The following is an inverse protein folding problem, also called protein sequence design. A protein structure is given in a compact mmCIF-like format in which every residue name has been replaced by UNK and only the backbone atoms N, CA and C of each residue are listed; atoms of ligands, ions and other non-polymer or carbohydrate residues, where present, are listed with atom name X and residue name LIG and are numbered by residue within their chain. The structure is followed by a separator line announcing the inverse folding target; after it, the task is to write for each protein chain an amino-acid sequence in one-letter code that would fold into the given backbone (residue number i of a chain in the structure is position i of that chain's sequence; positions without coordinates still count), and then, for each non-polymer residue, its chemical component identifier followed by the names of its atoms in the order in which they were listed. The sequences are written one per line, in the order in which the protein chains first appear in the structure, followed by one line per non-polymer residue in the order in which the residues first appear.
data_IF_878119155535
#
_entry.id   IF_878119155535
#
_cell.length_a   1.000
_cell.length_b   1.000
_cell.length_c   1.000
_cell.angle_alpha   90.00
_cell.angle_beta   90.00
_cell.angle_gamma   90.00
#
_symmetry.space_group_name_H-M   'P 1'
#
loop_
_entity.id
_entity.type
_entity.pdbx_description
1 polymer ?
#
# COMPACT_ATOMS: atom_id res chain seq x y z
N UNK A 1 -60.50 -39.18 -13.98
CA UNK A 1 -59.17 -39.18 -13.66
C UNK A 1 -59.77 -38.18 -12.66
N UNK A 2 -59.48 -38.93 -11.18
CA UNK A 2 -59.73 -38.07 -10.03
C UNK A 2 -58.84 -36.66 -10.03
N UNK A 3 -59.22 -35.76 -9.45
CA UNK A 3 -58.14 -34.43 -9.12
C UNK A 3 -58.08 -34.82 -7.65
N UNK A 4 -56.74 -35.15 -7.44
CA UNK A 4 -56.18 -35.13 -5.83
C UNK A 4 -56.49 -33.75 -5.65
N UNK A 5 -57.32 -33.48 -4.23
CA UNK A 5 -57.36 -32.08 -3.88
C UNK A 5 -55.97 -31.86 -2.99
N UNK A 6 -55.65 -30.64 -3.03
CA UNK A 6 -54.47 -30.61 -2.52
C UNK A 6 -54.81 -30.14 -0.89
N UNK A 7 -53.56 -30.38 0.18
CA UNK A 7 -53.42 -30.37 1.43
C UNK A 7 -53.96 -28.90 1.68
N UNK A 8 -55.56 -28.87 2.48
CA UNK A 8 -55.36 -27.62 2.96
C UNK A 8 -54.58 -27.50 4.21
N UNK A 9 -53.92 -26.34 4.11
CA UNK A 9 -52.83 -25.85 5.21
C UNK A 9 -53.64 -25.49 6.38
N UNK A 10 -54.13 -26.33 7.47
CA UNK A 10 -54.79 -25.98 8.86
C UNK A 10 -54.45 -24.68 9.19
N UNK A 11 -55.39 -23.76 9.56
CA UNK A 11 -55.45 -22.73 10.13
C UNK A 11 -55.68 -22.47 11.40
N UNK A 12 -55.13 -23.58 12.29
CA UNK A 12 -55.22 -23.91 13.34
C UNK A 12 -54.33 -22.31 14.09
N UNK A 13 -54.78 -21.85 15.07
CA UNK A 13 -54.45 -20.88 15.48
C UNK A 13 -53.03 -20.86 16.47
N UNK A 14 -51.93 -20.53 16.35
CA UNK A 14 -50.57 -20.73 16.59
C UNK A 14 -51.20 -20.37 18.32
N UNK A 15 -50.33 -21.29 18.99
CA UNK A 15 -50.33 -21.49 20.17
C UNK A 15 -49.67 -19.82 21.04
N UNK A 16 -49.92 -19.57 21.63
CA UNK A 16 -49.91 -18.00 22.60
C UNK A 16 -48.50 -18.64 23.17
N UNK A 17 -48.36 -19.48 23.77
CA UNK A 17 -47.14 -20.17 24.43
C UNK A 17 -45.16 -19.89 23.47
N UNK A 18 -46.38 -20.27 21.91
CA UNK A 18 -45.11 -20.54 21.29
C UNK A 18 -44.47 -19.26 20.58
N UNK A 19 -45.67 -18.36 20.68
CA UNK A 19 -45.41 -16.53 20.39
C UNK A 19 -44.42 -16.32 21.01
N UNK A 20 -44.66 -16.30 22.77
CA UNK A 20 -43.82 -15.94 23.77
C UNK A 20 -42.28 -16.61 23.49
N UNK A 21 -42.43 -17.88 23.36
CA UNK A 21 -40.89 -18.01 23.25
C UNK A 21 -40.66 -17.49 21.64
N UNK A 22 -41.41 -17.59 20.54
CA UNK A 22 -40.12 -16.90 19.12
C UNK A 22 -40.39 -15.62 20.32
N UNK A 23 -41.10 -14.53 20.59
CA UNK A 23 -40.66 -13.15 21.00
C UNK A 23 -39.16 -13.34 21.79
N UNK A 24 -39.59 -13.86 22.66
CA UNK A 24 -38.68 -14.32 23.57
C UNK A 24 -36.80 -14.07 22.82
N UNK A 25 -37.13 -15.36 22.26
CA UNK A 25 -35.69 -15.69 21.16
C UNK A 25 -35.07 -14.66 20.45
N UNK A 26 -36.26 -13.45 19.68
CA UNK A 26 -35.98 -12.45 19.19
C UNK A 26 -35.04 -11.23 19.99
N UNK A 27 -35.75 -11.20 20.90
CA UNK A 27 -35.72 -10.37 22.11
C UNK A 27 -34.13 -10.74 22.44
N UNK A 28 -33.97 -11.89 22.91
CA UNK A 28 -32.64 -12.63 23.17
C UNK A 28 -31.22 -12.47 22.08
N UNK A 29 -31.98 -12.39 21.31
CA UNK A 29 -30.71 -12.21 19.56
C UNK A 29 -30.32 -10.92 19.63
N UNK A 30 -31.56 -9.72 20.07
CA UNK A 30 -31.40 -8.45 19.89
C UNK A 30 -30.33 -7.95 20.88
N UNK A 31 -30.43 -8.61 22.11
CA UNK A 31 -29.80 -8.29 23.35
C UNK A 31 -28.45 -8.72 22.94
N UNK A 32 -28.42 -10.05 22.68
CA UNK A 32 -26.97 -10.45 22.14
C UNK A 32 -26.25 -9.85 21.41
N UNK A 33 -26.85 -9.29 20.31
CA UNK A 33 -26.06 -8.74 19.20
C UNK A 33 -26.10 -7.21 19.39
N UNK A 34 -27.10 -6.55 20.49
CA UNK A 34 -26.43 -5.55 20.81
C UNK A 34 -25.19 -5.09 21.95
N UNK A 35 -25.15 -6.08 22.68
CA UNK A 35 -23.89 -6.08 23.61
C UNK A 35 -22.43 -6.96 23.00
N UNK A 36 -22.59 -7.99 22.21
CA UNK A 36 -21.20 -8.45 21.17
C UNK A 36 -20.95 -7.86 19.99
N UNK A 37 -22.01 -7.02 19.41
CA UNK A 37 -21.37 -6.51 18.14
C UNK A 37 -20.96 -5.25 18.04
N UNK A 38 -20.09 -5.05 19.40
CA UNK A 38 -18.95 -3.64 19.17
C UNK A 38 -19.65 -2.04 19.39
N UNK A 39 -21.28 -2.12 19.13
CA UNK A 39 -21.49 -1.02 19.07
C UNK A 39 -21.68 -0.32 17.61
N UNK A 40 -22.30 0.32 16.95
CA UNK A 40 -22.50 0.59 15.88
C UNK A 40 -21.53 2.15 16.31
N UNK A 41 -20.50 2.05 16.06
CA UNK A 41 -19.67 3.40 16.28
C UNK A 41 -19.30 3.28 15.00
N UNK A 42 -19.83 4.69 14.01
CA UNK A 42 -19.55 5.23 12.95
C UNK A 42 -18.33 5.13 12.68
N UNK A 43 -16.81 5.09 13.23
CA UNK A 43 -15.47 5.01 13.23
C UNK A 43 -15.22 3.84 12.79
N UNK A 44 -16.22 2.81 13.09
CA UNK A 44 -15.52 1.32 12.58
C UNK A 44 -15.18 0.80 11.62
N UNK A 45 -15.57 2.09 10.09
CA UNK A 45 -15.00 2.29 8.53
C UNK A 45 -13.58 2.85 8.80
N UNK A 46 -13.27 3.88 9.54
CA UNK A 46 -11.90 3.73 9.93
C UNK A 46 -11.03 2.85 10.00
N UNK A 47 -10.28 2.19 9.37
CA UNK A 47 -8.88 1.37 9.58
C UNK A 47 -8.12 1.69 10.35
N UNK A 48 -8.43 1.95 12.26
CA UNK A 48 -7.37 1.97 12.81
C UNK A 48 -7.09 0.58 13.35
N UNK A 49 -6.04 0.04 13.03
CA UNK A 49 -5.85 -1.33 13.63
C UNK A 49 -6.15 -1.70 14.95
N UNK A 50 -6.94 -2.05 15.67
CA UNK A 50 -7.09 -2.16 17.01
C UNK A 50 -6.37 -3.26 17.35
N UNK A 51 -4.69 -2.90 17.83
CA UNK A 51 -4.17 -3.94 18.07
C UNK A 51 -3.89 -3.48 19.00
N UNK A 52 -4.49 -4.49 20.55
CA UNK A 52 -3.95 -3.75 21.82
C UNK A 52 -5.00 -2.42 22.27
N UNK A 53 -5.88 -2.48 22.93
CA UNK A 53 -6.37 -1.57 23.57
C UNK A 53 -5.62 -1.15 25.07
N UNK A 54 -4.66 -0.17 24.82
CA UNK A 54 -3.96 0.31 25.84
C UNK A 54 -5.39 1.43 25.99
N UNK A 55 -5.61 1.25 26.86
CA UNK A 55 -6.58 2.46 27.67
C UNK A 55 -5.68 3.76 28.11
N UNK A 56 -5.91 4.80 27.27
CA UNK A 56 -4.97 6.12 27.80
C UNK A 56 -3.74 6.34 26.93
N UNK A 57 -2.93 5.50 25.94
CA UNK A 57 -2.02 5.99 25.34
C UNK A 57 -2.39 6.14 23.75
N UNK A 58 -1.67 7.08 23.24
CA UNK A 58 -2.10 7.73 21.60
C UNK A 58 -1.38 6.58 21.43
N UNK A 59 -1.70 5.68 20.62
CA UNK A 59 -1.26 4.62 20.12
C UNK A 59 -0.56 5.42 18.69
N UNK A 60 0.82 5.58 18.18
CA UNK A 60 1.19 6.09 17.84
C UNK A 60 1.63 4.43 16.56
N UNK A 61 0.98 4.31 15.61
CA UNK A 61 1.05 3.06 14.92
C UNK A 61 2.46 3.53 13.79
N UNK A 62 2.89 2.81 13.41
CA UNK A 62 4.33 3.15 12.75
C UNK A 62 4.01 2.98 11.40
N UNK A 63 4.05 4.45 10.82
CA UNK A 63 4.00 4.89 9.24
C UNK A 63 4.16 3.80 8.43
N UNK A 64 5.01 2.82 8.41
CA UNK A 64 5.76 2.24 7.48
C UNK A 64 4.43 0.82 7.94
N UNK A 65 3.85 0.49 8.87
CA UNK A 65 3.27 -1.09 8.89
C UNK A 65 2.05 -0.38 8.89
N UNK A 66 1.40 0.94 8.42
CA UNK A 66 0.26 1.28 7.81
C UNK A 66 0.61 1.25 6.39
N UNK A 67 1.49 1.83 5.95
CA UNK A 67 1.91 1.99 4.29
C UNK A 67 2.25 1.16 3.83
N UNK A 68 2.24 -0.53 4.43
CA UNK A 68 2.65 -1.45 4.01
C UNK A 68 1.14 -2.42 3.85
N UNK A 69 0.49 -1.80 4.85
CA UNK A 69 -1.15 -2.52 4.58
C UNK A 69 -1.49 -1.68 3.34
N UNK A 70 -1.62 -0.75 3.07
CA UNK A 70 -2.65 0.06 1.86
C UNK A 70 -1.66 -0.13 0.90
N UNK A 71 -0.22 -0.30 0.91
CA UNK A 71 0.49 -0.49 -0.36
C UNK A 71 -0.02 -2.16 -0.79
N UNK A 72 -0.21 -2.84 -0.19
CA UNK A 72 -0.64 -4.06 0.14
C UNK A 72 -1.99 -4.44 -0.74
N UNK A 73 -2.59 -3.42 -0.31
CA UNK A 73 -4.34 -3.31 -0.71
C UNK A 73 -4.78 -2.79 -2.31
N UNK A 74 -3.42 -1.74 -3.16
CA UNK A 74 -4.20 -1.14 -4.32
C UNK A 74 -2.68 -0.94 -5.31
N UNK A 75 -1.56 -0.65 -4.79
CA UNK A 75 -0.37 -0.65 -5.10
C UNK A 75 0.46 -1.89 -5.84
N UNK A 76 0.51 -2.73 -5.08
CA UNK A 76 0.91 -4.48 -5.71
C UNK A 76 0.51 -4.29 -6.70
N UNK A 77 -0.38 -4.61 -7.42
CA UNK A 77 -0.70 -5.11 -8.48
C UNK A 77 -0.08 -4.84 -9.38
N UNK A 78 0.25 -3.20 -9.68
CA UNK A 78 1.33 -2.83 -10.98
C UNK A 78 2.42 -3.05 -10.13
N UNK A 79 2.98 -2.68 -8.62
CA UNK A 79 4.55 -2.60 -8.50
C UNK A 79 4.72 -3.33 -7.85
N UNK A 80 4.17 -4.47 -8.08
CA UNK A 80 4.25 -5.64 -7.21
C UNK A 80 4.86 -5.95 -5.90
N UNK A 81 4.93 -7.05 -5.09
CA UNK A 81 5.26 -7.18 -3.57
C UNK A 81 6.54 -7.04 -3.39
N UNK A 82 7.44 -6.86 -4.50
CA UNK A 82 8.82 -6.84 -4.27
C UNK A 82 9.10 -5.82 -4.53
N UNK A 83 8.56 -4.59 -5.04
CA UNK A 83 8.77 -3.12 -5.53
C UNK A 83 9.31 -3.15 -6.95
N UNK A 84 9.66 -4.48 -7.96
CA UNK A 84 10.19 -4.11 -9.06
C UNK A 84 9.27 -4.06 -10.17
N UNK A 85 8.53 -3.82 -9.95
CA UNK A 85 7.11 -3.53 -11.09
C UNK A 85 7.10 -4.57 -12.01
N UNK A 86 6.63 -4.17 -13.59
CA UNK A 86 6.74 -5.46 -14.28
C UNK A 86 7.61 -4.81 -15.23
N UNK A 87 8.32 -5.81 -15.79
CA UNK A 87 9.39 -4.78 -17.06
C UNK A 87 8.75 -4.39 -18.24
N UNK A 88 8.54 -3.31 -18.59
CA UNK A 88 8.13 -2.99 -20.20
C UNK A 88 6.35 -2.24 -19.27
N UNK A 89 6.08 -2.95 -18.50
CA UNK A 89 4.46 -2.11 -18.18
C UNK A 89 4.63 -1.45 -17.01
N UNK A 90 5.21 -1.51 -15.79
CA UNK A 90 5.15 -0.83 -14.56
C UNK A 90 6.41 -0.55 -14.04
N UNK A 91 6.77 0.78 -13.81
CA UNK A 91 8.06 1.20 -13.18
C UNK A 91 8.38 0.43 -11.86
N UNK A 92 10.33 0.10 -11.67
CA UNK A 92 10.34 -0.34 -10.54
C UNK A 92 10.25 0.64 -9.40
N UNK A 93 9.59 0.45 -7.88
CA UNK A 93 9.48 0.91 -6.69
C UNK A 93 11.16 1.11 -5.90
N UNK A 94 11.48 -0.32 -5.86
CA UNK A 94 12.55 -0.46 -5.15
C UNK A 94 14.01 0.05 -6.29
N UNK A 95 14.85 0.92 -5.49
CA UNK A 95 15.98 1.68 -6.01
C UNK A 95 15.66 2.95 -7.50
N UNK A 96 14.91 3.24 -7.66
CA UNK A 96 14.07 4.03 -8.33
C UNK A 96 14.26 5.25 -7.84
N UNK A 97 15.00 5.97 -9.19
CA UNK A 97 15.79 7.76 -8.57
C UNK A 97 14.68 8.41 -9.05
N UNK A 98 13.06 8.63 -9.09
CA UNK A 98 12.06 8.81 -8.51
C UNK A 98 11.75 8.70 -7.15
N UNK A 99 11.92 7.75 -6.58
CA UNK A 99 11.13 7.41 -5.41
C UNK A 99 12.03 7.66 -4.79
N UNK A 100 13.76 7.33 -4.86
CA UNK A 100 14.70 7.94 -3.80
C UNK A 100 15.20 9.24 -4.07
N UNK A 101 15.06 10.31 -4.62
CA UNK A 101 15.27 11.28 -5.43
C UNK A 101 15.28 12.18 -4.28
N UNK A 102 15.52 13.68 -4.12
CA UNK A 102 15.27 14.72 -3.21
C UNK A 102 14.11 15.84 -3.63
N UNK A 103 14.05 15.61 -5.09
CA UNK A 103 12.40 16.11 -5.53
C UNK A 103 11.13 14.88 -5.19
N UNK A 104 11.23 14.97 -3.73
CA UNK A 104 9.83 14.66 -3.10
C UNK A 104 8.40 15.09 -3.25
N UNK A 105 7.98 16.62 -4.00
CA UNK A 105 7.15 17.28 -4.45
C UNK A 105 6.67 16.55 -5.30
N UNK A 106 7.77 16.00 -6.57
CA UNK A 106 7.23 15.28 -7.50
C UNK A 106 6.91 14.03 -7.58
N UNK A 107 7.07 13.27 -6.76
CA UNK A 107 6.79 11.88 -6.28
C UNK A 107 5.16 12.06 -5.56
N UNK A 108 4.75 12.98 -4.85
CA UNK A 108 3.59 13.12 -4.15
C UNK A 108 2.81 13.36 -5.10
N UNK A 109 3.42 14.75 -6.30
CA UNK A 109 1.75 14.92 -7.42
C UNK A 109 1.92 14.00 -8.07
N UNK A 110 3.12 13.05 -8.30
CA UNK A 110 2.44 12.00 -9.27
C UNK A 110 1.87 10.72 -8.63
N UNK A 111 2.11 10.39 -7.17
CA UNK A 111 0.69 9.85 -6.62
C UNK A 111 -0.67 10.60 -6.23
N UNK A 112 -0.54 11.95 -6.24
CA UNK A 112 -1.99 12.81 -5.83
C UNK A 112 -2.56 12.58 -7.01
N UNK A 113 -2.38 12.49 -8.64
CA UNK A 113 -2.57 12.87 -9.84
C UNK A 113 -2.69 11.89 -10.54
N UNK A 114 -1.57 11.15 -10.54
CA UNK A 114 -1.22 9.96 -11.44
C UNK A 114 -0.50 10.29 -12.40
N UNK A 115 -0.16 9.63 -13.34
CA UNK A 115 1.09 9.67 -14.33
C UNK A 115 0.60 9.19 -15.95
N UNK A 116 0.64 9.78 -16.58
CA UNK A 116 -0.29 8.71 -18.31
C UNK A 116 1.32 9.10 -19.01
N UNK A 117 1.66 8.34 -19.76
CA UNK A 117 2.29 8.43 -20.97
C UNK A 117 3.53 8.23 -20.80
N UNK A 118 4.73 8.11 -21.68
CA UNK A 118 6.12 7.59 -21.37
C UNK A 118 6.83 8.23 -20.74
N UNK A 119 7.39 7.63 -19.43
CA UNK A 119 8.47 7.98 -19.00
C UNK A 119 9.81 7.05 -18.94
N UNK A 120 10.63 7.29 -18.34
CA UNK A 120 12.13 6.71 -18.56
C UNK A 120 12.58 6.66 -16.79
N UNK A 121 12.95 5.30 -16.25
CA UNK A 121 13.21 5.14 -15.24
C UNK A 121 14.16 4.04 -15.23
N UNK A 122 15.37 4.15 -14.92
CA UNK A 122 16.49 3.35 -14.59
C UNK A 122 17.44 3.31 -15.81
N UNK A 123 16.70 4.14 -16.64
CA UNK A 123 17.50 3.91 -18.52
C UNK A 123 16.17 3.05 -18.97
N UNK A 124 15.10 2.52 -18.80
CA UNK A 124 14.03 1.82 -19.13
C UNK A 124 12.82 2.43 -19.12
N UNK A 125 12.31 2.49 -20.52
CA UNK A 125 11.09 2.81 -21.13
C UNK A 125 9.58 2.23 -20.77
N UNK A 126 9.00 3.41 -19.66
CA UNK A 126 7.64 2.51 -19.56
C UNK A 126 6.75 3.52 -20.35
N UNK A 127 5.30 2.83 -20.60
CA UNK A 127 4.66 3.98 -21.43
C UNK A 127 3.20 3.39 -21.09
N UNK A 128 2.93 3.57 -19.68
CA UNK A 128 1.14 3.09 -19.05
C UNK A 128 0.66 4.23 -18.76
N UNK A 129 -0.67 4.15 -18.02
CA UNK A 129 -1.10 4.73 -17.01
C UNK A 129 -1.27 4.45 -15.55
N UNK A 130 -0.40 5.28 -14.54
CA UNK A 130 -1.15 5.23 -13.52
C UNK A 130 -2.30 6.16 -12.61
N UNK A 131 -3.32 5.99 -12.07
CA UNK A 131 -4.08 6.80 -11.51
C UNK A 131 -3.88 7.34 -10.44
N UNK A 132 -5.14 8.40 -10.67
CA UNK A 132 -5.16 9.32 -9.04
C UNK A 132 -5.33 8.49 -7.85
N UNK A 133 -4.38 9.17 -6.50
CA UNK A 133 -4.97 8.40 -5.62
C UNK A 133 -5.56 9.59 -4.31
N UNK A 134 -5.54 11.35 -5.14
CA UNK A 134 -6.24 11.80 -3.91
C UNK A 134 -7.48 11.94 -3.59
N UNK A 135 -8.44 11.23 -4.22
CA UNK A 135 -9.67 11.26 -3.90
C UNK A 135 -10.01 9.84 -2.73
N UNK A 136 -9.10 8.97 -2.84
CA UNK A 136 -8.80 7.34 -2.02
C UNK A 136 -8.17 7.22 -1.08
N UNK A 137 -7.33 8.31 -0.73
CA UNK A 137 -6.41 8.44 0.73
C UNK A 137 -6.65 9.75 0.83
N UNK A 138 -6.40 9.94 2.47
CA UNK A 138 -5.91 11.14 3.32
C UNK A 138 -4.55 11.32 3.76
N UNK A 139 -4.10 12.48 3.41
CA UNK A 139 -2.46 12.80 3.49
C UNK A 139 -1.99 11.94 4.31
N UNK A 140 -2.52 11.49 5.56
CA UNK A 140 -1.59 10.68 6.34
C UNK A 140 -1.77 9.36 5.88
N UNK A 141 -2.66 8.84 5.06
CA UNK A 141 -2.69 7.38 4.53
C UNK A 141 -1.45 7.67 3.14
N UNK A 142 -1.38 8.38 2.68
CA UNK A 142 -0.27 8.78 1.26
C UNK A 142 0.80 8.92 1.90
N UNK A 143 1.03 9.53 2.91
CA UNK A 143 2.45 9.90 3.77
C UNK A 143 2.29 8.37 4.10
N UNK A 144 2.07 7.46 4.99
CA UNK A 144 2.36 6.17 4.97
C UNK A 144 2.86 5.53 4.52
N UNK A 145 2.37 5.31 2.74
CA UNK A 145 2.96 4.42 1.45
C UNK A 145 4.06 4.95 1.46
N UNK A 146 3.65 6.63 1.22
CA UNK A 146 5.24 6.92 0.48
C UNK A 146 6.87 6.64 1.31
N UNK A 147 6.53 6.71 2.89
CA UNK A 147 7.18 6.07 3.88
C UNK A 147 7.42 4.79 3.76
N UNK A 148 6.49 3.91 3.33
CA UNK A 148 6.88 2.34 3.21
C UNK A 148 7.78 1.89 1.88
N UNK A 149 7.35 2.82 0.51
CA UNK A 149 7.80 2.85 -0.51
C UNK A 149 8.86 3.31 -0.69
N UNK A 150 9.45 4.14 0.56
CA UNK A 150 10.95 5.18 0.50
C UNK A 150 11.88 4.29 1.63
N UNK A 151 11.25 3.33 2.02
CA UNK A 151 11.85 2.81 2.96
C UNK A 151 12.05 0.84 2.62
N UNK A 152 11.70 0.32 2.42
CA UNK A 152 11.55 -0.76 1.79
C UNK A 152 12.43 -1.31 0.94
N UNK A 153 12.34 -2.63 0.16
CA UNK A 153 13.32 -3.34 -0.51
C UNK A 153 14.58 -2.72 -0.84
N UNK A 154 15.29 -2.50 0.14
CA UNK A 154 16.72 -2.20 0.23
C UNK A 154 16.78 -0.44 -0.15
N UNK A 155 15.46 0.40 -0.14
CA UNK A 155 15.29 1.64 -0.27
C UNK A 155 15.83 2.05 1.09
N UNK A 156 16.59 3.35 1.17
CA UNK A 156 16.41 4.21 2.52
C UNK A 156 16.57 5.21 2.38
N UNK A 157 15.57 5.87 1.92
CA UNK A 157 15.08 7.50 1.93
C UNK A 157 14.21 8.18 3.08
N UNK A 158 14.67 9.92 3.57
CA UNK A 158 13.48 10.21 4.10
C UNK A 158 12.30 10.00 4.17
N UNK A 159 11.45 9.81 5.81
CA UNK A 159 10.05 9.69 5.29
C UNK A 159 9.52 10.85 4.81
N UNK A 160 7.92 10.52 4.46
CA UNK A 160 6.89 11.23 3.84
C UNK A 160 6.01 11.96 4.93
N UNK A 161 5.87 12.92 5.18
CA UNK A 161 4.74 13.84 6.32
C UNK A 161 3.74 13.85 5.72
N UNK A 162 2.87 14.15 6.34
CA UNK A 162 1.12 14.36 6.26
C UNK A 162 1.26 15.49 5.34
N UNK A 163 1.88 16.42 6.34
CA UNK A 163 2.06 18.06 5.76
C UNK A 163 3.08 18.20 4.34
N UNK A 164 3.56 17.39 4.05
CA UNK A 164 4.59 17.13 2.91
C UNK A 164 2.98 17.01 1.67
N UNK A 165 2.41 15.86 2.30
CA UNK A 165 1.57 15.35 1.41
C UNK A 165 0.20 16.89 0.67
N UNK A 166 -0.13 17.42 2.42
CA UNK A 166 -0.92 18.25 2.12
C UNK A 166 -0.48 19.43 1.15
N UNK A 167 0.76 20.06 1.64
CA UNK A 167 1.59 21.05 0.44
C UNK A 167 1.06 20.81 -0.72
N UNK A 168 1.73 19.74 -1.38
CA UNK A 168 1.53 19.13 -2.95
C UNK A 168 0.52 19.25 -3.07
N UNK A 169 -0.79 18.52 -2.50
CA UNK A 169 -1.88 18.63 -2.35
C UNK A 169 -2.78 20.04 -2.97
N UNK A 170 -2.58 20.87 -1.93
CA UNK A 170 -3.02 22.36 -2.04
C UNK A 170 -2.11 22.91 -3.45
N UNK A 171 -1.26 22.92 -3.26
CA UNK A 171 -0.66 23.65 -4.59
C UNK A 171 -1.09 22.95 -6.01
N UNK A 172 -1.60 21.88 -6.18
CA UNK A 172 -1.97 21.54 -7.24
C UNK A 172 -3.77 20.88 -6.98
N UNK A 173 -4.08 21.79 -6.49
CA UNK A 173 -6.00 21.26 -5.79
C UNK A 173 -6.70 21.61 -7.15
N UNK A 174 -6.28 22.60 -8.06
CA UNK A 174 -6.97 22.73 -9.22
C UNK A 174 -6.61 22.05 -10.45
N UNK A 175 -5.72 21.36 -10.55
CA UNK A 175 -5.68 20.08 -11.62
C UNK A 175 -6.63 19.02 -11.53
N UNK A 176 -6.98 18.85 -12.66
CA UNK A 176 -8.12 17.35 -12.26
C UNK A 176 -7.57 16.38 -13.54
N UNK A 177 -5.97 16.47 -14.11
CA UNK A 177 -5.98 15.50 -15.58
C UNK A 177 -3.94 15.11 -14.78
N UNK A 178 -3.93 13.64 -15.46
CA UNK A 178 -3.13 13.16 -14.81
C UNK A 178 -2.04 14.07 -15.41
N UNK A 179 -0.54 13.51 -14.76
CA UNK A 179 0.78 14.37 -15.19
C UNK A 179 0.93 13.33 -16.20
N UNK A 180 1.76 14.16 -16.83
CA UNK A 180 2.76 13.94 -18.42
C UNK A 180 4.11 13.92 -17.54
N UNK A 181 5.44 12.96 -17.94
CA UNK A 181 6.49 13.13 -17.66
C UNK A 181 6.79 14.43 -17.54
N UNK A 182 6.72 14.80 -19.05
CA UNK A 182 7.46 16.46 -19.03
C UNK A 182 6.99 17.48 -18.45
N UNK A 183 5.57 17.17 -17.99
CA UNK A 183 4.86 18.58 -17.66
C UNK A 183 5.62 17.86 -16.27
N UNK A 184 5.85 17.18 -14.98
CA UNK A 184 6.33 16.68 -13.63
C UNK A 184 7.65 17.79 -14.08
N UNK A 185 8.61 17.60 -14.53
CA UNK A 185 10.15 18.14 -14.72
C UNK A 185 10.02 19.50 -14.92
N UNK A 186 9.13 19.67 -15.54
CA UNK A 186 8.77 21.47 -15.12
C UNK A 186 8.69 22.36 -14.02
N UNK A 187 8.07 21.07 -13.32
CA UNK A 187 7.25 21.08 -11.93
C UNK A 187 9.05 22.08 -11.43
N UNK A 188 9.31 23.05 -10.23
CA UNK A 188 10.54 22.95 -9.68
C UNK A 188 11.02 21.95 -9.01
N UNK A 189 12.00 21.80 -8.49
CA UNK A 189 12.22 20.14 -7.77
C UNK A 189 12.65 20.95 -6.17
N UNK A 190 11.66 19.87 -5.46
CA UNK A 190 12.04 20.81 -3.48
C UNK A 190 12.24 19.32 -3.26
N UNK A 191 12.80 19.12 -2.46
CA UNK A 191 13.16 18.44 -1.03
C UNK A 191 12.67 18.86 -0.06
N UNK A 192 11.03 18.55 0.34
CA UNK A 192 10.19 18.40 1.57
C UNK A 192 10.61 17.90 2.66
N UNK A 193 11.73 16.56 3.00
CA UNK A 193 12.16 15.98 3.52
C UNK A 193 12.95 16.79 4.62
N UNK A 194 13.80 17.53 4.60
CA UNK A 194 14.67 18.67 5.31
C UNK A 194 13.40 19.89 5.57
N UNK A 195 13.32 19.71 6.28
CA UNK A 195 12.13 20.71 7.29
C UNK A 195 12.63 22.02 7.99
N UNK A 196 12.73 22.41 6.42
CA UNK A 196 13.16 24.13 6.38
C UNK A 196 12.39 24.89 5.16
N UNK A 197 12.58 25.98 5.09
CA UNK A 197 11.68 26.71 4.15
C UNK A 197 12.65 26.67 2.57
N UNK A 198 11.88 26.51 1.70
CA UNK A 198 12.39 26.57 0.30
C UNK A 198 13.23 27.65 0.43
N UNK A 199 14.49 27.94 0.07
CA UNK A 199 15.27 28.81 -0.46
C UNK A 199 15.34 28.77 -2.14
N UNK A 200 14.99 29.67 -2.63
CA UNK A 200 15.37 29.18 -3.84
C UNK A 200 16.13 30.01 -4.18
N UNK A 201 17.19 28.97 -5.08
CA UNK A 201 18.55 29.14 -5.86
C UNK A 201 19.56 28.09 -5.51
N UNK A 202 19.01 26.89 -4.79
CA UNK A 202 20.12 25.85 -5.08
C UNK A 202 20.45 24.82 -6.22
N UNK A 203 21.33 25.19 -7.03
CA UNK A 203 21.69 24.36 -8.07
C UNK A 203 21.79 23.00 -7.77
N UNK A 204 21.29 21.60 -8.83
CA UNK A 204 21.61 20.49 -8.22
C UNK A 204 22.63 20.02 -7.69
N UNK A 205 23.16 19.67 -6.56
CA UNK A 205 24.39 19.23 -6.23
C UNK A 205 24.85 18.27 -6.89
N UNK A 206 26.03 17.39 -7.85
CA UNK A 206 26.56 16.67 -8.47
C UNK A 206 26.42 15.40 -7.42
N UNK A 207 26.08 14.12 -7.96
CA UNK A 207 25.91 13.17 -7.21
C UNK A 207 27.02 12.99 -6.40
N UNK A 208 26.86 12.58 -5.01
CA UNK A 208 28.32 11.86 -4.18
C UNK A 208 28.66 11.01 -4.38
N UNK A 209 30.15 11.02 -5.13
CA UNK A 209 30.90 10.15 -5.97
C UNK A 209 30.82 8.50 -5.21
N UNK A 210 30.51 7.56 -6.04
CA UNK A 210 30.60 6.09 -5.07
C UNK A 210 31.87 5.68 -4.20
N UNK A 211 31.69 5.71 -3.25
CA UNK A 211 32.74 5.30 -2.55
C UNK A 211 33.02 4.34 -2.15
N UNK A 212 34.56 4.23 -2.26
CA UNK A 212 35.11 2.70 -3.04
C UNK A 212 34.77 1.54 -1.67
N UNK A 213 34.37 0.07 -2.31
CA UNK A 213 33.88 -1.04 -1.41
C UNK A 213 34.97 -0.99 -0.36
N UNK A 214 34.80 -1.18 0.85
CA UNK A 214 35.94 -1.69 1.86
C UNK A 214 36.80 -3.13 1.36
N UNK A 215 38.14 -3.60 1.18
CA UNK A 215 38.56 -4.40 0.89
C UNK A 215 38.05 -5.93 2.00
N UNK A 216 37.95 -6.77 1.23
CA UNK A 216 37.55 -7.95 2.16
C UNK A 216 38.73 -8.31 2.98
N UNK A 217 38.34 -9.08 4.17
CA UNK A 217 39.60 -9.01 5.02
C UNK A 217 39.50 -10.73 4.72
N UNK A 218 41.13 -10.74 4.57
CA UNK A 218 42.26 -11.96 4.36
C UNK A 218 41.82 -12.70 4.74
N UNK A 219 41.97 -14.29 4.92
CA UNK A 219 42.50 -15.41 5.12
C UNK A 219 41.54 -16.02 6.51
N UNK A 220 40.75 -17.03 6.09
CA UNK A 220 40.62 -18.20 6.76
C UNK A 220 40.86 -19.23 6.17
N UNK A 221 40.82 -20.24 7.12
CA UNK A 221 41.60 -21.66 6.19
C UNK A 221 40.23 -22.44 5.43
N UNK A 222 40.57 -22.87 4.75
CA UNK A 222 39.45 -23.70 4.34
C UNK A 222 39.04 -24.88 5.57
N UNK A 223 38.04 -25.30 5.98
CA UNK A 223 37.97 -26.72 6.42
C UNK A 223 37.66 -28.14 5.37
N UNK A 224 38.06 -29.44 5.34
CA UNK A 224 38.15 -30.66 4.48
C UNK A 224 36.54 -30.87 4.26
N UNK A 225 36.04 -31.50 3.28
CA UNK A 225 35.34 -32.26 3.08
C UNK A 225 33.53 -31.89 3.30
N UNK A 226 33.38 -32.16 2.44
CA UNK A 226 32.06 -32.50 1.68
C UNK A 226 31.85 -33.24 0.17
N UNK A 227 31.52 -33.92 -0.11
CA UNK A 227 31.39 -34.70 -1.42
C UNK A 227 30.43 -33.95 -2.17
N UNK A 228 29.93 -33.97 -3.26
CA UNK A 228 28.87 -33.68 -4.01
C UNK A 228 27.78 -34.94 -4.17
N UNK A 229 26.37 -34.44 -4.01
CA UNK A 229 25.16 -35.53 -4.18
C UNK A 229 25.55 -36.02 -5.83
N UNK A 230 24.92 -37.71 -5.77
CA UNK A 230 25.37 -38.35 -7.01
C UNK A 230 23.86 -37.47 -8.33
N UNK A 231 24.00 -37.83 -8.87
CA UNK A 231 23.39 -37.40 -10.42
C UNK A 231 21.72 -38.00 -10.17
N UNK A 232 20.64 -37.92 -10.43
CA UNK A 232 19.78 -38.41 -10.47
C UNK A 232 19.40 -39.52 -11.77
N UNK A 233 18.88 -40.33 -11.67
CA UNK A 233 18.80 -41.20 -12.73
C UNK A 233 17.61 -41.00 -13.92
N UNK A 234 18.30 -41.17 -15.05
CA UNK A 234 17.09 -40.57 -16.34
C UNK A 234 15.78 -40.94 -16.46
N UNK A 235 15.23 -40.17 -17.54
CA UNK A 235 13.93 -40.32 -18.01
C UNK A 235 13.98 -41.37 -19.23
N UNK A 236 13.41 -42.68 -18.59
CA UNK A 236 13.03 -42.91 -20.47
C UNK A 236 12.71 -42.33 -21.47
N UNK A 237 13.44 -42.57 -22.70
CA UNK A 237 12.75 -41.94 -24.01
C UNK A 237 11.42 -42.90 -24.62
N UNK A 238 10.40 -41.93 -25.06
CA UNK A 238 9.39 -42.08 -26.17
C UNK A 238 9.67 -42.26 -26.85
N UNK A 239 8.77 -43.50 -27.73
CA UNK A 239 9.57 -43.68 -28.97
C UNK A 239 9.25 -42.83 -30.06
#
# INVERSE_FOLDING_TARGET
MSRASAPEVGSAPVPVWLMGLVGFGVFWAGAYLFTYSGGFKPDVFEYEPRYGAQVGGKITVDPKVVGKALFSSNCITCHQATGQGVEGQYPPLAGSEVVLGNATNHLIAIVLKGLQGPVQIEGKAFNNSMQAWEGQYSDQQLASILTYVRSDWGNNAPPITAEMVKQVRDQFKDRKEQWTWPEVQKIPPQDLTGGGAAQPGQKPGTPPAQGGQPPAPAGQPAAPGSSPPPPAPGAPAKP
#
